data_IF_168230241470
#
_entry.id   IF_168230241470
#
_cell.length_a   1.000
_cell.length_b   1.000
_cell.length_c   1.000
_cell.angle_alpha   90.00
_cell.angle_beta   90.00
_cell.angle_gamma   90.00
#
_symmetry.space_group_name_H-M   'P 1'
#
loop_
_entity.id
_entity.type
_entity.pdbx_description
1 polymer ?
#
# COMPACT_ATOMS: atom_id res chain seq x y z
N UNK A 1 -8.79 -2.68 8.98
CA UNK A 1 -8.67 -3.41 7.60
C UNK A 1 -7.00 -3.23 7.07
N UNK A 2 -6.54 -4.38 6.80
CA UNK A 2 -5.44 -4.68 6.77
C UNK A 2 -4.40 -4.18 5.71
N UNK A 3 -3.24 -3.94 5.63
CA UNK A 3 -2.72 -3.74 4.47
C UNK A 3 -1.58 -4.46 3.71
N UNK A 4 -1.41 -5.14 3.01
CA UNK A 4 -0.68 -6.31 2.31
C UNK A 4 0.95 -5.29 2.53
N UNK A 5 1.48 -6.50 2.73
CA UNK A 5 3.13 -5.66 2.45
C UNK A 5 4.29 -6.92 1.92
N UNK A 6 4.41 -6.36 0.76
CA UNK A 6 5.46 -7.53 0.04
C UNK A 6 6.57 -7.53 0.33
N UNK A 7 7.45 -8.28 0.85
CA UNK A 7 8.54 -8.34 0.80
C UNK A 7 9.55 -8.47 -0.50
N UNK A 8 10.01 -7.52 -0.86
CA UNK A 8 11.08 -7.70 -2.16
C UNK A 8 12.67 -8.19 -1.89
N UNK A 9 12.71 -8.34 -0.33
CA UNK A 9 13.79 -8.57 0.00
C UNK A 9 13.54 -9.56 1.30
N UNK A 10 14.56 -10.20 1.63
CA UNK A 10 14.64 -11.10 2.81
C UNK A 10 14.17 -10.54 4.05
N UNK A 11 13.35 -11.03 4.84
CA UNK A 11 12.61 -9.98 5.97
C UNK A 11 13.34 -10.78 7.48
N UNK A 12 14.31 -10.43 8.17
CA UNK A 12 14.62 -11.06 9.03
C UNK A 12 13.90 -10.73 10.34
N UNK A 13 13.45 -11.76 11.64
CA UNK A 13 12.95 -11.28 12.84
C UNK A 13 12.43 -9.60 13.35
N UNK A 14 14.18 -9.23 13.24
CA UNK A 14 14.72 -7.31 14.19
C UNK A 14 13.54 -6.88 12.94
N UNK A 15 14.06 -6.49 11.55
CA UNK A 15 13.62 -5.77 10.82
C UNK A 15 11.72 -5.85 10.64
N UNK A 16 11.37 -6.90 10.80
CA UNK A 16 9.92 -7.06 10.97
C UNK A 16 9.58 -6.73 12.19
N UNK A 17 10.26 -6.63 13.62
CA UNK A 17 9.61 -6.07 14.36
C UNK A 17 9.68 -4.96 14.51
N UNK A 18 11.00 -4.33 14.02
CA UNK A 18 10.99 -2.55 13.80
C UNK A 18 9.59 -2.57 13.21
N UNK A 19 9.64 -2.57 12.15
CA UNK A 19 8.73 -1.86 11.29
C UNK A 19 7.19 -1.89 11.70
N UNK A 20 6.60 -3.52 12.05
CA UNK A 20 5.43 -3.71 12.96
C UNK A 20 5.22 -2.60 14.00
N UNK A 21 6.35 -2.67 14.84
CA UNK A 21 6.57 -1.57 16.28
C UNK A 21 6.31 -0.09 15.42
N UNK A 22 6.66 0.25 14.83
CA UNK A 22 6.68 1.48 13.96
C UNK A 22 5.23 1.85 13.84
N UNK A 23 4.45 0.88 13.54
CA UNK A 23 3.15 1.27 12.76
C UNK A 23 2.09 0.56 13.11
N UNK A 24 1.66 0.24 15.13
CA UNK A 24 1.22 0.18 15.76
C UNK A 24 0.09 0.97 15.29
N UNK A 25 -1.24 0.71 15.56
CA UNK A 25 -2.55 1.61 15.41
C UNK A 25 -2.60 1.88 16.86
N UNK A 26 -2.91 3.36 17.22
CA UNK A 26 -2.78 4.59 18.30
C UNK A 26 -3.74 4.08 18.50
N UNK A 27 -4.27 4.97 20.14
CA UNK A 27 -5.06 4.73 21.05
C UNK A 27 -6.28 3.75 20.88
N UNK A 28 -6.34 3.04 20.24
CA UNK A 28 -7.17 1.74 21.21
C UNK A 28 -7.73 1.74 23.12
N UNK A 29 -9.09 1.55 23.33
CA UNK A 29 -9.49 1.32 24.45
C UNK A 29 -8.28 0.99 25.09
N UNK A 30 -8.27 1.42 26.40
CA UNK A 30 -7.38 1.24 27.87
C UNK A 30 -7.22 -0.21 27.51
N UNK A 31 -8.10 -1.34 27.62
CA UNK A 31 -7.97 -2.70 27.52
C UNK A 31 -7.76 -3.45 26.37
N UNK A 32 -7.40 -2.52 25.28
CA UNK A 32 -7.32 -3.44 23.95
C UNK A 32 -5.64 -3.10 23.81
N UNK A 33 -4.97 -4.38 23.24
CA UNK A 33 -3.60 -4.17 23.23
C UNK A 33 -2.98 -3.83 21.89
N UNK A 34 -1.97 -3.12 21.28
CA UNK A 34 -2.18 -2.35 20.02
C UNK A 34 -2.11 -3.31 19.36
N UNK A 35 -2.37 -2.95 18.07
CA UNK A 35 -2.74 -4.02 16.44
C UNK A 35 -2.13 -3.96 15.44
N UNK A 36 -1.13 -4.71 15.24
CA UNK A 36 -0.31 -4.40 13.79
C UNK A 36 -1.03 -4.88 12.29
N UNK A 37 -1.61 -3.40 11.81
CA UNK A 37 -2.67 -3.70 10.76
C UNK A 37 -1.97 -4.37 9.24
N UNK A 38 -0.79 -5.57 9.47
CA UNK A 38 -0.03 -5.59 8.60
C UNK A 38 -0.11 -6.94 8.15
N UNK A 39 0.14 -7.66 6.82
CA UNK A 39 -0.15 -9.11 6.17
C UNK A 39 1.19 -8.92 5.46
N UNK A 40 2.33 -9.90 6.01
CA UNK A 40 3.83 -9.85 5.45
C UNK A 40 3.10 -10.83 4.40
N UNK A 41 3.84 -10.17 2.98
CA UNK A 41 3.57 -11.46 1.98
C UNK A 41 5.38 -11.40 1.04
N UNK A 42 5.60 -12.77 1.37
CA UNK A 42 6.62 -13.23 0.76
C UNK A 42 6.57 -13.51 -0.44
N UNK A 43 5.45 -14.48 -1.16
CA UNK A 43 5.29 -15.19 -2.25
C UNK A 43 4.39 -14.78 -3.19
N UNK A 44 4.58 -14.87 -4.32
CA UNK A 44 3.51 -15.33 -5.22
C UNK A 44 2.53 -16.25 -4.54
N UNK A 45 2.44 -16.72 -4.24
CA UNK A 45 1.42 -18.02 -3.68
C UNK A 45 1.04 -17.71 -2.14
N UNK A 46 1.04 -16.85 -1.25
CA UNK A 46 1.02 -16.78 -0.02
C UNK A 46 -0.18 -17.54 0.60
N UNK A 47 0.73 -18.13 1.41
CA UNK A 47 -0.05 -19.74 2.69
C UNK A 47 -1.14 -18.95 3.80
N UNK A 48 -0.81 -17.98 4.03
CA UNK A 48 -2.19 -16.78 5.14
C UNK A 48 -2.21 -15.44 4.69
N UNK A 49 -3.13 -14.56 4.41
CA UNK A 49 -4.10 -13.36 4.25
C UNK A 49 -5.19 -13.34 5.11
N UNK A 50 -5.50 -14.03 5.77
CA UNK A 50 -6.40 -14.24 7.02
C UNK A 50 -6.09 -13.42 8.64
N UNK A 51 -4.82 -13.58 8.78
CA UNK A 51 -4.08 -13.25 9.77
C UNK A 51 -2.94 -12.25 9.70
N UNK A 52 -2.95 -11.20 10.67
CA UNK A 52 -2.03 -9.96 10.56
C UNK A 52 -0.55 -11.03 10.98
N UNK A 53 0.58 -10.70 10.59
CA UNK A 53 1.72 -10.73 10.53
C UNK A 53 2.22 -10.19 11.74
N UNK A 54 2.62 -10.52 13.60
CA UNK A 54 2.64 -9.90 14.04
C UNK A 54 3.81 -10.12 14.86
N UNK A 55 4.33 -11.41 14.29
CA UNK A 55 5.88 -11.67 14.68
C UNK A 55 6.34 -12.61 13.52
N UNK A 56 7.57 -12.97 13.62
CA UNK A 56 8.01 -13.92 12.45
C UNK A 56 9.45 -14.48 13.58
N UNK A 57 9.49 -15.72 13.68
CA UNK A 57 10.43 -16.26 14.14
C UNK A 57 11.89 -16.40 13.79
N UNK A 58 11.56 -16.35 12.03
CA UNK A 58 13.03 -17.10 11.53
C UNK A 58 12.34 -16.15 10.72
N UNK A 59 13.59 -16.07 9.38
CA UNK A 59 14.04 -15.13 8.23
C UNK A 59 13.48 -15.63 7.28
N UNK A 60 12.13 -14.38 7.13
CA UNK A 60 11.32 -14.66 6.01
C UNK A 60 12.09 -14.59 4.56
N UNK A 61 12.16 -16.03 3.33
CA UNK A 61 12.90 -16.04 2.17
C UNK A 61 11.62 -15.53 1.31
N UNK A 62 11.80 -14.32 0.64
CA UNK A 62 11.31 -14.04 -0.27
C UNK A 62 11.51 -14.71 -1.88
N UNK A 63 10.38 -14.95 -2.50
CA UNK A 63 9.87 -15.08 -3.89
C UNK A 63 10.10 -14.08 -4.84
N UNK A 64 10.03 -13.01 -4.42
CA UNK A 64 9.48 -11.64 -4.83
C UNK A 64 10.73 -10.83 -5.03
N UNK A 65 11.76 -11.05 -4.87
CA UNK A 65 12.93 -10.66 -4.87
C UNK A 65 13.30 -10.23 -6.04
N UNK A 66 12.64 -10.82 -7.55
CA UNK A 66 13.23 -10.43 -9.02
C UNK A 66 11.54 -9.55 -9.19
N UNK A 67 10.65 -9.63 -8.65
CA UNK A 67 9.87 -8.87 -9.25
C UNK A 67 9.61 -7.13 -9.51
N UNK A 68 9.13 -7.12 -10.87
CA UNK A 68 8.63 -6.46 -11.08
C UNK A 68 7.64 -5.45 -10.40
N UNK A 69 7.82 -4.53 -10.48
CA UNK A 69 6.99 -3.42 -9.96
C UNK A 69 4.93 -4.04 -10.59
N UNK A 70 4.94 -4.31 -11.75
CA UNK A 70 3.85 -4.58 -12.95
C UNK A 70 3.45 -5.73 -12.26
N UNK A 71 4.59 -6.81 -11.65
CA UNK A 71 3.98 -7.74 -11.04
C UNK A 71 3.26 -7.70 -9.66
N UNK A 72 4.24 -6.55 -9.23
CA UNK A 72 3.50 -6.84 -7.51
C UNK A 72 1.94 -6.02 -7.62
N UNK A 73 2.09 -5.13 -8.59
CA UNK A 73 0.65 -4.42 -8.69
C UNK A 73 -0.29 -5.48 -9.32
N UNK A 74 -0.09 -6.62 -10.14
CA UNK A 74 -0.76 -7.62 -10.54
C UNK A 74 -1.54 -8.52 -9.70
N UNK A 75 -0.20 -9.31 -8.27
CA UNK A 75 -0.63 -9.79 -7.45
C UNK A 75 -1.27 -9.21 -6.07
N UNK A 76 -1.14 -7.86 -5.55
CA UNK A 76 -1.81 -7.59 -5.03
C UNK A 76 -3.57 -7.24 -5.57
N UNK A 77 -3.63 -7.14 -7.14
CA UNK A 77 -5.33 -6.92 -7.61
C UNK A 77 -5.74 -8.13 -7.03
N UNK A 78 -4.95 -9.57 -7.52
CA UNK A 78 -5.01 -10.87 -7.26
C UNK A 78 -5.61 -11.04 -5.59
N UNK A 79 -4.87 -10.69 -5.13
CA UNK A 79 -5.02 -11.35 -3.28
C UNK A 79 -5.69 -9.90 -2.99
N UNK A 80 -5.87 -9.11 -3.16
CA UNK A 80 -7.38 -7.92 -2.94
C UNK A 80 -8.54 -8.38 -3.03
N UNK A 81 -8.73 -9.40 -4.09
CA UNK A 81 -9.72 -9.71 -4.27
C UNK A 81 -11.10 -10.08 -3.60
N UNK A 82 -12.11 -9.64 -4.01
CA UNK A 82 -13.49 -9.17 -3.32
C UNK A 82 -13.85 -10.50 -2.39
N UNK A 83 -13.19 -11.32 -2.32
CA UNK A 83 -13.70 -12.56 -0.87
C UNK A 83 -12.39 -11.94 0.02
N UNK A 84 -11.71 -11.59 -0.16
CA UNK A 84 -11.11 -10.93 1.06
C UNK A 84 -11.59 -9.76 1.87
N UNK A 85 -12.30 -10.05 2.89
CA UNK A 85 -13.23 -8.80 3.37
C UNK A 85 -12.21 -7.75 4.25
N UNK A 86 -11.05 -8.55 4.43
CA UNK A 86 -10.13 -7.34 5.90
C UNK A 86 -8.98 -6.89 5.16
N UNK A 87 -8.83 -7.02 3.82
CA UNK A 87 -7.86 -6.40 3.16
C UNK A 87 -8.44 -4.97 2.38
N UNK A 88 -7.02 -4.17 2.76
CA UNK A 88 -7.12 -2.66 2.16
C UNK A 88 -6.92 -2.74 0.57
N UNK A 89 -8.05 -2.53 0.03
CA UNK A 89 -7.49 -2.46 -1.46
C UNK A 89 -7.45 -0.61 -2.60
N UNK A 90 -7.06 0.37 -1.77
CA UNK A 90 -6.52 1.51 -1.96
C UNK A 90 -4.98 1.67 -1.82
N UNK A 91 -4.85 0.59 -1.13
CA UNK A 91 -2.64 0.60 -0.79
C UNK A 91 -2.36 -0.36 -0.83
N UNK A 92 -1.11 -0.45 -0.87
CA UNK A 92 -0.40 -1.95 -0.48
C UNK A 92 0.72 -1.12 -0.22
N UNK A 93 2.11 -2.08 0.70
CA UNK A 93 3.16 -1.40 1.02
C UNK A 93 4.66 -2.65 0.31
N UNK A 94 5.60 -2.16 0.06
CA UNK A 94 6.68 -2.62 -0.30
C UNK A 94 8.04 -2.36 0.46
N UNK A 95 8.55 -3.75 1.07
CA UNK A 95 10.02 -3.60 2.21
C UNK A 95 10.88 -4.17 0.56
N UNK A 96 11.47 -3.26 0.36
CA UNK A 96 12.87 -3.72 -0.62
C UNK A 96 14.08 -3.71 0.11
N UNK A 97 15.31 -3.77 -0.16
CA UNK A 97 16.33 -4.20 0.54
C UNK A 97 16.99 -2.11 1.16
N UNK A 98 16.24 -1.40 0.31
CA UNK A 98 16.72 0.07 0.67
C UNK A 98 15.29 0.58 1.58
N UNK A 99 14.32 0.28 1.89
CA UNK A 99 13.69 0.20 2.76
C UNK A 99 14.41 -0.41 4.33
N UNK A 100 14.74 -1.33 4.17
CA UNK A 100 15.37 -1.62 5.49
C UNK A 100 16.40 -1.68 5.64
N UNK A 101 17.45 -0.69 4.87
CA UNK A 101 18.43 0.26 5.49
C UNK A 101 18.22 1.39 5.45
N UNK A 102 17.18 2.11 4.98
CA UNK A 102 16.68 3.70 5.70
C UNK A 102 15.54 3.65 6.64
N UNK A 103 15.09 2.49 6.99
CA UNK A 103 14.03 2.60 7.97
C UNK A 103 13.00 3.61 7.42
N UNK A 104 12.40 3.40 6.25
CA UNK A 104 11.57 3.60 5.20
C UNK A 104 10.51 2.50 4.71
N UNK A 105 9.19 2.25 4.27
CA UNK A 105 8.83 1.42 3.13
C UNK A 105 7.90 2.40 2.14
N UNK A 106 7.59 1.69 1.30
CA UNK A 106 7.41 2.46 -0.19
C UNK A 106 5.98 2.01 0.28
N UNK A 107 5.02 2.88 -0.02
CA UNK A 107 3.43 2.79 0.17
C UNK A 107 3.58 3.00 -1.78
N UNK A 108 2.35 2.13 -1.98
CA UNK A 108 1.74 2.17 -3.14
C UNK A 108 0.28 2.75 -2.94
N UNK A 109 -0.16 3.59 -3.29
CA UNK A 109 -1.58 3.80 -3.62
C UNK A 109 -2.33 3.93 -4.95
N UNK A 110 -3.53 3.25 -4.87
CA UNK A 110 -4.04 3.38 -6.24
C UNK A 110 -5.72 4.17 -5.76
N UNK A 111 -4.88 5.34 -7.39
CA UNK A 111 -6.29 6.48 -7.04
C UNK A 111 -7.19 6.06 -8.44
N UNK A 112 -7.99 7.11 -8.30
CA UNK A 112 -8.90 7.46 -9.90
C UNK A 112 -8.70 8.56 -10.59
N UNK A 113 -7.94 8.72 -11.82
CA UNK A 113 -8.12 10.14 -12.61
C UNK A 113 -9.32 10.09 -13.23
N UNK A 114 -9.92 11.22 -13.58
CA UNK A 114 -10.79 11.31 -14.52
C UNK A 114 -10.15 11.98 -15.57
N UNK A 115 -10.47 12.14 -16.69
CA UNK A 115 -9.73 12.99 -17.35
C UNK A 115 -10.64 12.77 -19.01
N UNK A 116 -10.49 14.40 -19.46
CA UNK A 116 -11.49 14.58 -20.38
C UNK A 116 -10.92 13.91 -21.83
N UNK A 117 -11.69 13.83 -23.60
CA UNK A 117 -11.05 13.84 -24.57
C UNK A 117 -10.07 14.16 -24.67
N UNK A 118 -9.82 15.41 -24.58
CA UNK A 118 -8.35 16.52 -24.69
C UNK A 118 -7.26 16.02 -23.95
N UNK A 119 -7.12 15.11 -22.70
CA UNK A 119 -6.25 14.49 -22.13
C UNK A 119 -6.13 15.44 -20.67
N UNK A 120 -7.28 16.78 -20.58
CA UNK A 120 -7.22 17.53 -19.10
C UNK A 120 -7.71 16.74 -18.02
N UNK A 121 -7.25 17.10 -17.01
CA UNK A 121 -7.56 16.36 -15.56
C UNK A 121 -8.76 16.85 -15.59
N UNK A 122 -10.32 15.94 -15.02
CA UNK A 122 -11.21 16.18 -15.12
C UNK A 122 -11.72 15.87 -12.92
N UNK A 123 -12.03 17.04 -12.61
CA UNK A 123 -13.14 16.56 -11.02
C UNK A 123 -14.32 16.23 -11.62
N UNK A 124 -15.03 15.27 -11.13
CA UNK A 124 -16.43 15.25 -11.17
C UNK A 124 -17.34 15.99 -10.31
N UNK A 125 -18.29 16.89 -10.18
CA UNK A 125 -18.82 17.02 -9.10
C UNK A 125 -20.28 16.23 -9.60
N UNK A 126 -21.49 15.72 -8.53
CA UNK A 126 -22.21 15.50 -8.52
C UNK A 126 -23.23 15.43 -9.96
N UNK A 127 -23.46 17.00 -10.32
CA UNK A 127 -24.14 17.07 -10.96
C UNK A 127 -23.44 17.25 -12.89
N UNK A 128 -22.53 16.67 -12.74
CA UNK A 128 -21.84 17.05 -14.26
C UNK A 128 -22.22 16.39 -15.25
N UNK A 129 -21.95 16.96 -16.48
CA UNK A 129 -21.69 15.69 -17.63
C UNK A 129 -21.16 15.12 -17.76
N UNK A 130 -21.07 13.64 -17.82
CA UNK A 130 -19.38 12.94 -17.67
C UNK A 130 -19.32 12.52 -19.32
N UNK A 131 -20.68 12.95 -20.20
CA UNK A 131 -19.97 12.55 -21.36
C UNK A 131 -18.41 13.11 -21.51
N UNK A 132 -17.70 12.13 -22.71
CA UNK A 132 -16.36 12.14 -22.84
C UNK A 132 -15.35 12.16 -21.99
N UNK A 133 -15.93 11.96 -20.80
CA UNK A 133 -15.12 11.60 -19.31
C UNK A 133 -14.42 10.70 -19.50
N UNK A 134 -13.47 10.01 -19.26
CA UNK A 134 -12.98 8.52 -19.21
C UNK A 134 -12.13 8.66 -17.76
N UNK A 135 -12.51 7.31 -17.21
CA UNK A 135 -11.79 6.86 -15.61
C UNK A 135 -11.06 6.35 -15.96
N UNK A 136 -9.58 6.46 -15.46
CA UNK A 136 -8.68 5.84 -15.42
C UNK A 136 -8.21 5.50 -13.48
N UNK A 137 -7.24 4.47 -13.60
CA UNK A 137 -6.84 3.78 -12.47
C UNK A 137 -5.18 4.87 -12.35
N UNK A 138 -5.13 4.97 -11.42
CA UNK A 138 -3.85 5.87 -11.47
C UNK A 138 -3.07 5.25 -10.00
N UNK A 139 -1.41 4.98 -10.57
CA UNK A 139 -0.83 4.63 -9.77
C UNK A 139 0.26 5.46 -8.58
N UNK A 140 0.49 5.90 -7.40
CA UNK A 140 1.54 6.86 -7.17
C UNK A 140 2.40 5.85 -5.70
N UNK A 141 3.57 6.21 -5.85
CA UNK A 141 4.53 5.58 -4.84
C UNK A 141 5.32 7.11 -4.18
N UNK A 142 4.92 5.90 -2.68
CA UNK A 142 5.98 7.26 -1.77
C UNK A 142 6.47 6.34 -0.64
N UNK A 143 7.88 7.00 -0.47
CA UNK A 143 9.06 6.81 0.19
C UNK A 143 8.88 7.28 1.45
N UNK A 144 8.40 6.20 2.52
CA UNK A 144 7.77 7.24 3.66
C UNK A 144 8.69 6.51 4.97
N UNK A 145 9.29 7.36 5.80
CA UNK A 145 10.04 6.38 7.37
C UNK A 145 9.08 5.71 7.78
N UNK A 146 9.47 4.80 8.71
CA UNK A 146 8.05 4.07 9.33
C UNK A 146 7.27 4.31 10.24
N UNK A 147 7.98 5.43 10.72
CA UNK A 147 6.75 6.08 11.77
C UNK A 147 5.98 7.07 10.87
N UNK A 148 6.10 7.19 9.82
CA UNK A 148 5.05 8.03 8.86
C UNK A 148 3.76 6.88 8.54
N UNK A 149 4.19 5.80 8.04
CA UNK A 149 3.82 5.44 7.42
C UNK A 149 2.08 4.99 7.63
N UNK A 150 2.01 4.77 8.99
CA UNK A 150 0.39 5.04 9.74
C UNK A 150 -0.50 6.17 9.35
N UNK A 151 0.33 7.42 9.69
CA UNK A 151 -0.34 8.55 8.99
C UNK A 151 -0.77 8.81 7.54
N UNK A 152 0.76 8.55 6.69
CA UNK A 152 -0.09 8.74 5.54
C UNK A 152 -0.57 7.36 5.22
N UNK A 153 -1.09 6.26 5.56
CA UNK A 153 -2.30 5.54 4.82
C UNK A 153 -3.22 5.82 5.21
N UNK A 154 -3.62 6.32 6.92
CA UNK A 154 -4.77 7.39 6.91
C UNK A 154 -5.42 8.39 6.30
N UNK A 155 -3.99 9.06 5.84
CA UNK A 155 -4.56 10.15 4.57
C UNK A 155 -5.03 9.93 3.53
N UNK A 156 -4.23 8.77 2.50
CA UNK A 156 -4.65 8.05 1.81
C UNK A 156 -6.98 7.73 2.03
N UNK A 157 -6.65 7.10 2.97
CA UNK A 157 -8.36 6.58 3.26
C UNK A 157 -8.72 7.82 3.64
N UNK A 158 -8.55 8.93 3.56
CA UNK A 158 -10.02 9.89 4.33
C UNK A 158 -9.72 10.29 5.94
N UNK A 159 -8.98 9.63 6.08
CA UNK A 159 -9.39 9.25 7.92
C UNK A 159 -8.32 10.72 8.72
N UNK A 160 -7.82 11.21 7.90
CA UNK A 160 -6.89 12.07 8.67
C UNK A 160 -6.86 13.48 7.88
N UNK A 161 -6.43 14.15 8.40
CA UNK A 161 -6.33 15.33 7.39
C UNK A 161 -5.06 15.21 6.84
N UNK A 162 -5.07 15.94 5.61
CA UNK A 162 -4.39 16.42 4.65
C UNK A 162 -2.70 16.38 5.52
N UNK A 163 -1.96 15.27 4.96
CA UNK A 163 -0.78 15.73 5.53
C UNK A 163 0.69 16.37 5.18
N UNK A 164 1.06 17.64 5.15
CA UNK A 164 1.91 18.33 4.37
C UNK A 164 3.65 17.10 4.72
N UNK A 165 3.48 16.33 4.32
CA UNK A 165 4.53 15.36 4.01
C UNK A 165 5.25 15.14 3.40
N UNK A 166 6.77 16.06 2.94
CA UNK A 166 7.54 15.82 1.56
C UNK A 166 7.78 14.16 1.80
N UNK A 167 6.85 13.35 1.27
CA UNK A 167 6.83 12.59 0.51
C UNK A 167 7.81 12.62 -0.93
N UNK A 168 8.85 11.32 -0.81
CA UNK A 168 9.69 11.34 -1.97
C UNK A 168 8.78 10.31 -2.90
N UNK A 169 8.12 11.17 -3.75
CA UNK A 169 7.05 10.86 -5.18
C UNK A 169 7.86 10.18 -6.12
N UNK A 170 8.18 8.84 -5.92
CA UNK A 170 8.57 8.12 -6.66
C UNK A 170 8.35 7.80 -8.35
N UNK A 171 7.36 8.03 -8.71
CA UNK A 171 6.26 8.07 -9.50
C UNK A 171 4.70 8.14 -10.12
N UNK A 172 4.17 8.74 -10.27
CA UNK A 172 3.01 8.66 -10.85
C UNK A 172 2.98 8.06 -12.24
N UNK A 173 2.23 6.76 -12.25
CA UNK A 173 1.85 5.63 -13.84
C UNK A 173 0.13 6.50 -14.32
N UNK A 174 0.44 6.69 -15.76
CA UNK A 174 -1.20 7.20 -16.28
C UNK A 174 -1.37 5.55 -16.34
N UNK A 175 -2.75 5.44 -16.54
CA UNK A 175 -3.27 4.19 -17.11
C UNK A 175 -3.01 3.97 -18.69
N UNK A 176 -2.56 3.12 -19.09
CA UNK A 176 -3.03 2.78 -20.59
C UNK A 176 -3.96 3.33 -21.34
N UNK A 177 -3.70 4.15 -22.59
CA UNK A 177 -4.90 4.49 -23.44
C UNK A 177 -5.74 3.26 -23.87
N UNK A 178 -6.54 3.51 -23.46
CA UNK A 178 -7.83 2.24 -24.06
C UNK A 178 -7.87 2.72 -25.25
N UNK A 179 -7.09 1.79 -26.30
CA UNK A 179 -7.72 1.76 -27.96
C UNK A 179 -8.85 1.35 -28.51
#
# INVERSE_FOLDING_TARGET
>A
MDALVFATCDVTPEHWAEFAQANRVPDRPPDEPPIVPYILVPSRSPTDLENRTEHIDQTVKTDLASATWSEIKGLFIELASPNLKNVNKAFFLVLDNQSLEDHKAVVMEIGSEWRRADGEEYWPLPNDDMTGVQKFTVWTRHRVPYQKVWDVTTAIMGLAPEIDTYVEEVKKEVAPETS
#
